data_IF_239037539608
#
_entry.id   IF_239037539608
#
_cell.length_a   1.000
_cell.length_b   1.000
_cell.length_c   1.000
_cell.angle_alpha   90.00
_cell.angle_beta   90.00
_cell.angle_gamma   90.00
#
_symmetry.space_group_name_H-M   'P 1'
#
loop_
_entity.id
_entity.type
_entity.pdbx_description
1 polymer ?
#
# COMPACT_ATOMS: atom_id res chain seq x y z
N UNK A 1 -12.84 0.78 -19.10
CA UNK A 1 -11.95 0.04 -17.83
C UNK A 1 -11.43 0.25 -17.81
N UNK A 2 -10.72 -0.21 -16.54
CA UNK A 2 -9.90 0.04 -15.69
C UNK A 2 -8.37 -0.21 -15.95
N UNK A 3 -7.41 0.31 -16.37
CA UNK A 3 -6.08 0.34 -16.85
C UNK A 3 -5.44 0.13 -15.14
N UNK A 4 -5.67 0.23 -14.07
CA UNK A 4 -4.92 0.07 -13.09
C UNK A 4 -4.16 -1.36 -12.43
N UNK A 5 -2.85 -0.71 -12.34
CA UNK A 5 -2.27 -2.11 -12.36
C UNK A 5 -1.49 -1.81 -9.96
N UNK A 6 -1.78 -2.83 -9.60
CA UNK A 6 -1.18 -3.18 -8.50
C UNK A 6 0.32 -3.20 -8.38
N UNK A 7 1.02 -2.71 -7.83
CA UNK A 7 2.60 -2.93 -7.90
C UNK A 7 2.64 -3.86 -6.17
N UNK A 8 2.01 -3.69 -5.41
CA UNK A 8 1.97 -4.56 -4.22
C UNK A 8 0.83 -3.98 -3.25
N UNK A 9 1.00 -4.94 -2.06
CA UNK A 9 -0.21 -4.57 -0.81
C UNK A 9 -0.02 -5.98 0.04
N UNK A 10 -0.68 -5.53 1.57
CA UNK A 10 -0.78 -6.65 2.41
C UNK A 10 -2.04 -6.45 3.21
N UNK A 11 -2.14 -7.37 3.73
CA UNK A 11 -3.85 -7.71 4.51
C UNK A 11 -3.68 -7.72 5.97
N UNK A 12 -4.23 -7.32 6.66
CA UNK A 12 -4.28 -7.52 8.07
C UNK A 12 -5.21 -8.99 7.97
N UNK A 13 -6.08 -9.42 7.38
CA UNK A 13 -7.29 -10.13 7.36
C UNK A 13 -6.55 -11.85 7.19
N UNK A 14 -5.53 -11.87 6.50
CA UNK A 14 -4.94 -12.74 6.04
C UNK A 14 -3.26 -13.06 6.21
N UNK A 15 -2.93 -11.90 6.94
CA UNK A 15 -1.35 -11.47 7.03
C UNK A 15 -0.21 -11.67 5.71
N UNK A 16 -0.76 -11.60 4.86
CA UNK A 16 -0.56 -11.91 3.43
C UNK A 16 0.17 -10.80 2.90
N UNK A 17 1.49 -10.31 2.20
CA UNK A 17 1.84 -9.58 1.52
C UNK A 17 2.12 -10.16 -0.01
N UNK A 18 1.85 -9.56 -1.28
CA UNK A 18 1.58 -9.47 -2.21
C UNK A 18 2.65 -8.40 -3.20
N UNK A 19 3.25 -8.90 -3.82
CA UNK A 19 4.60 -8.29 -4.88
C UNK A 19 4.31 -8.51 -5.81
N UNK A 20 4.09 -7.10 -7.31
CA UNK A 20 3.77 -7.81 -8.40
C UNK A 20 5.40 -8.39 -9.13
N UNK A 21 5.39 -9.08 -9.36
CA UNK A 21 6.57 -9.55 -10.34
C UNK A 21 6.76 -8.93 -11.58
N UNK A 22 5.70 -8.01 -12.21
CA UNK A 22 6.38 -7.20 -13.02
C UNK A 22 7.08 -6.22 -13.00
N UNK A 23 7.15 -5.99 -11.20
CA UNK A 23 8.08 -4.62 -11.20
C UNK A 23 9.28 -5.80 -10.66
N UNK A 24 9.69 -6.90 -10.35
CA UNK A 24 10.78 -7.60 -10.21
C UNK A 24 12.22 -7.26 -10.14
N UNK A 25 12.07 -5.92 -11.35
CA UNK A 25 13.58 -5.57 -11.54
C UNK A 25 13.77 -4.15 -11.00
N UNK A 26 12.80 -3.87 -10.10
CA UNK A 26 13.28 -2.92 -8.92
C UNK A 26 13.94 -2.83 -7.99
N UNK A 27 14.74 -1.95 -7.34
CA UNK A 27 15.93 -2.45 -6.56
C UNK A 27 15.67 -2.74 -5.44
N UNK A 28 16.26 -3.60 -5.00
CA UNK A 28 15.68 -4.73 -3.96
C UNK A 28 15.73 -3.50 -2.67
N UNK A 29 16.14 -2.95 -1.85
CA UNK A 29 16.33 -1.43 -1.12
C UNK A 29 14.59 -1.40 -1.33
N UNK A 30 14.36 -0.75 -2.49
CA UNK A 30 12.59 0.03 -2.69
C UNK A 30 12.06 -1.16 -3.08
N UNK A 31 12.44 -2.79 -3.06
CA UNK A 31 10.95 -3.74 -2.98
C UNK A 31 10.66 -3.72 -0.97
N UNK A 32 12.25 -3.68 -0.24
CA UNK A 32 12.14 -4.16 0.64
C UNK A 32 11.19 -2.88 1.39
N UNK A 33 11.40 -1.53 1.54
CA UNK A 33 10.88 -0.27 1.48
C UNK A 33 9.46 -0.57 1.80
N UNK A 34 8.91 -1.22 0.51
CA UNK A 34 7.46 -1.14 -0.17
C UNK A 34 6.69 -2.45 0.49
N UNK A 35 7.53 -3.59 1.22
CA UNK A 35 7.04 -4.63 1.71
C UNK A 35 6.74 -4.16 3.34
N UNK A 36 7.69 -3.75 4.12
CA UNK A 36 7.64 -3.34 5.49
C UNK A 36 6.42 -1.88 5.61
N UNK A 37 6.36 -1.37 4.73
CA UNK A 37 6.10 0.14 4.47
C UNK A 37 4.10 -0.39 4.71
N UNK A 38 3.81 -1.21 4.11
CA UNK A 38 2.71 -1.95 3.69
C UNK A 38 2.03 -2.93 5.16
N UNK A 39 3.40 -3.52 5.37
CA UNK A 39 2.78 -4.91 6.50
C UNK A 39 2.82 -3.72 7.64
N UNK A 40 3.70 -2.80 8.04
CA UNK A 40 3.29 -1.91 9.64
C UNK A 40 2.16 -1.37 9.51
N UNK A 41 1.50 -0.96 7.84
CA UNK A 41 0.20 -0.34 7.72
C UNK A 41 -0.45 -0.82 8.27
N UNK A 42 -0.38 -1.80 7.95
CA UNK A 42 -1.90 -3.40 8.19
C UNK A 42 -2.05 -3.63 9.42
N UNK A 43 -0.40 -3.32 9.93
CA UNK A 43 -0.43 -3.74 11.50
C UNK A 43 -0.70 -2.96 12.80
N UNK A 44 -0.67 -1.55 11.97
CA UNK A 44 -1.05 -0.32 12.79
C UNK A 44 -2.84 -0.41 12.87
N UNK A 45 -3.16 0.08 11.67
CA UNK A 45 -4.20 0.40 11.44
C UNK A 45 -5.46 -0.80 11.31
N UNK A 46 -4.86 -1.88 10.76
CA UNK A 46 -5.96 -3.26 10.15
C UNK A 46 -6.30 -2.85 8.63
N UNK A 47 -7.45 -3.62 8.30
CA UNK A 47 -7.90 -3.59 6.77
C UNK A 47 -6.45 -4.44 5.42
N UNK A 48 -6.75 -3.72 4.52
CA UNK A 48 -5.48 -4.10 3.15
C UNK A 48 -4.99 -2.80 2.96
N UNK A 49 -3.93 -2.74 2.57
CA UNK A 49 -3.34 -1.64 1.82
C UNK A 49 -2.83 -1.82 0.44
N UNK A 50 -2.98 -1.52 -0.55
CA UNK A 50 -2.37 -1.03 -1.57
C UNK A 50 -1.87 0.02 -2.19
N UNK A 51 -0.44 -0.90 -3.09
CA UNK A 51 0.09 0.27 -3.49
C UNK A 51 -0.50 0.16 -4.95
N UNK A 52 -0.97 1.23 -5.97
CA UNK A 52 -1.71 0.90 -7.09
C UNK A 52 -1.43 2.12 -8.33
N UNK A 53 -0.75 1.97 -9.59
CA UNK A 53 -0.86 3.08 -10.55
C UNK A 53 -2.08 2.75 -11.07
N UNK A 54 -2.79 4.36 -11.35
CA UNK A 54 -3.60 4.63 -12.07
C UNK A 54 -3.88 4.41 -13.51
N UNK A 55 -4.96 5.23 -14.24
CA UNK A 55 -4.72 5.02 -15.71
C UNK A 55 -3.71 5.34 -16.31
N UNK A 56 -3.43 7.02 -15.57
CA UNK A 56 -2.59 8.03 -15.82
C UNK A 56 -1.06 7.60 -15.48
N UNK A 57 -0.95 6.52 -14.79
CA UNK A 57 0.38 6.29 -14.12
C UNK A 57 0.95 6.76 -12.80
N UNK A 58 -0.20 7.68 -12.15
CA UNK A 58 -0.37 8.56 -10.81
C UNK A 58 -0.38 7.28 -9.98
N UNK A 59 0.24 7.17 -8.51
CA UNK A 59 0.49 6.26 -7.67
C UNK A 59 -0.21 6.93 -6.53
N UNK A 60 -1.32 5.44 -6.29
CA UNK A 60 -2.04 5.82 -5.53
C UNK A 60 -2.40 4.75 -3.84
N UNK A 61 -2.45 5.71 -3.00
CA UNK A 61 -2.21 4.22 -1.54
C UNK A 61 -4.06 4.04 -1.40
N UNK A 62 -4.31 2.58 -1.28
CA UNK A 62 -5.53 2.39 -1.35
C UNK A 62 -5.79 1.71 -0.13
N UNK A 63 -6.87 1.82 0.61
CA UNK A 63 -7.26 1.23 1.38
C UNK A 63 -8.64 0.25 1.59
N UNK A 64 -8.85 -0.69 1.78
CA UNK A 64 -10.17 -1.73 2.02
C UNK A 64 -10.45 -2.04 3.06
N UNK A 65 -11.52 -2.53 3.71
CA UNK A 65 -12.02 -3.13 4.71
C UNK A 65 -12.92 -4.29 4.99
N UNK A 66 -12.97 -5.02 5.46
CA UNK A 66 -13.98 -6.05 5.33
C UNK A 66 -15.53 -5.18 6.44
N UNK A 67 -16.64 -5.31 5.69
CA UNK A 67 -17.61 -4.78 5.97
C UNK A 67 -18.20 -4.48 7.51
N UNK A 68 -17.87 -5.66 7.95
CA UNK A 68 -18.03 -5.56 10.26
C UNK A 68 -17.08 -5.65 10.60
N UNK A 69 -15.83 -5.04 9.69
CA UNK A 69 -14.62 -4.60 10.99
C UNK A 69 -14.51 -3.72 11.73
N UNK A 70 -14.83 -3.85 12.56
CA UNK A 70 -15.19 -2.72 13.56
C UNK A 70 -14.02 -2.58 14.39
N UNK A 71 -12.57 -3.11 14.19
CA UNK A 71 -11.99 -3.09 14.61
C UNK A 71 -10.62 -2.06 13.33
N UNK A 72 -11.03 -1.66 12.42
CA UNK A 72 -10.44 -0.91 11.50
C UNK A 72 -10.23 0.77 11.77
N UNK A 73 -9.76 1.62 11.94
CA UNK A 73 -8.96 2.44 12.08
C UNK A 73 -9.35 3.54 11.21
N UNK A 74 -10.77 4.01 11.05
CA UNK A 74 -10.61 4.88 9.86
C UNK A 74 -10.15 6.35 9.89
N UNK A 75 -10.08 7.20 11.17
CA UNK A 75 -9.26 8.08 11.22
C UNK A 75 -7.95 7.82 11.44
N UNK A 76 -7.39 6.74 12.24
CA UNK A 76 -5.83 6.79 11.69
C UNK A 76 -4.95 6.10 10.42
N UNK A 77 -6.13 5.59 9.49
CA UNK A 77 -6.04 5.37 8.39
C UNK A 77 -5.37 6.30 7.57
N UNK A 78 -6.51 7.44 7.85
CA UNK A 78 -6.59 8.92 6.90
C UNK A 78 -5.76 9.46 7.17
N UNK A 79 -4.99 9.56 8.60
CA UNK A 79 -3.83 10.30 9.51
C UNK A 79 -2.33 9.82 8.51
N UNK A 80 -2.62 8.33 8.79
CA UNK A 80 -1.21 7.12 8.13
C UNK A 80 -0.96 7.59 6.67
N UNK A 81 -2.00 7.44 6.09
CA UNK A 81 -1.91 7.43 4.72
C UNK A 81 -1.27 8.80 4.37
N UNK A 82 -1.69 10.16 4.70
CA UNK A 82 -1.29 11.69 4.48
C UNK A 82 0.47 11.34 5.56
N UNK A 83 0.79 11.02 6.35
CA UNK A 83 1.93 10.60 6.56
C UNK A 83 2.76 10.00 5.80
N UNK A 84 2.62 9.04 5.21
CA UNK A 84 3.40 8.03 4.30
C UNK A 84 3.42 9.08 2.82
N UNK A 85 2.77 9.46 2.60
CA UNK A 85 2.98 10.48 1.22
C UNK A 85 3.66 11.41 1.43
N UNK A 86 4.03 11.64 2.48
CA UNK A 86 4.94 13.19 3.08
C UNK A 86 6.15 12.43 3.25
N UNK A 87 6.41 10.98 4.00
CA UNK A 87 6.97 11.03 4.44
C UNK A 87 8.41 9.74 3.54
N UNK A 88 7.60 9.51 2.81
CA UNK A 88 7.80 7.99 1.71
C UNK A 88 8.04 8.91 0.25
N UNK A 89 7.89 9.96 0.35
CA UNK A 89 7.56 11.09 -1.00
C UNK A 89 8.88 10.59 -2.15
N UNK A 90 9.97 10.33 -1.44
CA UNK A 90 11.57 9.87 -1.97
C UNK A 90 11.26 8.68 -2.94
N UNK A 91 10.85 7.77 -2.27
CA UNK A 91 10.33 6.23 -2.47
C UNK A 91 9.36 6.33 -3.66
N UNK A 92 8.08 6.85 -3.62
CA UNK A 92 7.39 7.08 -4.52
C UNK A 92 7.51 7.61 -6.03
N UNK A 93 8.12 8.41 -5.95
CA UNK A 93 8.84 9.36 -6.81
C UNK A 93 9.87 8.55 -7.84
N UNK A 94 10.66 7.70 -7.10
CA UNK A 94 11.40 6.23 -7.74
C UNK A 94 10.89 5.32 -8.34
N UNK A 95 9.40 5.27 -8.18
CA UNK A 95 8.76 3.87 -9.10
C UNK A 95 8.27 4.17 -10.44
#
# INVERSE_FOLDING_TARGET
MNDEIVLCGASSYNKKYYFNEQFSSLPQGIQDELHIMCVLFTADVGGVLQVVFDEDGSLQLRTQTEEDDILYDEIGSVLKIKQLQREKEELFESL
#
